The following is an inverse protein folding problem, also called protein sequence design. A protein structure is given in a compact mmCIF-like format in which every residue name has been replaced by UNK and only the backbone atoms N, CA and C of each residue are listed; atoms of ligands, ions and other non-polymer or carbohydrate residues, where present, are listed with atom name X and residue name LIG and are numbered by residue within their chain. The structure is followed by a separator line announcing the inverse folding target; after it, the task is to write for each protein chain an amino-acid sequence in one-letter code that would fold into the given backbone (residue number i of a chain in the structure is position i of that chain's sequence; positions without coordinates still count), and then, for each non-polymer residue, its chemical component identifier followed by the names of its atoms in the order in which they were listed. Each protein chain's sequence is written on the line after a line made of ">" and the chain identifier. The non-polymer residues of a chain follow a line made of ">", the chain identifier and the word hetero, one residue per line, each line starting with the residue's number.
data_IF_934382521931
#
_entry.id   IF_934382521931
#
_cell.length_a   1.000
_cell.length_b   1.000
_cell.length_c   1.000
_cell.angle_alpha   90.00
_cell.angle_beta   90.00
_cell.angle_gamma   90.00
#
_symmetry.space_group_name_H-M   'P 1'
#
loop_
_entity.id
_entity.type
_entity.pdbx_description
1 polymer ?
#
# COMPACT_ATOMS: atom_id res chain seq x y z
N UNK A 1 18.60 16.12 -23.97
CA UNK A 1 17.54 17.44 -23.28
C UNK A 1 16.65 16.55 -22.91
N UNK A 2 15.72 16.36 -21.41
CA UNK A 2 15.13 15.53 -20.55
C UNK A 2 14.50 16.28 -20.39
N UNK A 3 12.81 15.50 -21.15
CA UNK A 3 11.86 16.19 -21.39
C UNK A 3 11.13 15.71 -19.72
N UNK A 4 11.09 17.21 -18.63
CA UNK A 4 10.45 17.26 -17.75
C UNK A 4 9.00 16.96 -17.49
N UNK A 5 8.18 16.99 -18.49
CA UNK A 5 6.37 16.64 -18.66
C UNK A 5 6.17 15.43 -18.99
N UNK A 6 7.55 14.61 -19.37
CA UNK A 6 7.23 12.93 -20.04
C UNK A 6 7.48 12.48 -18.61
N UNK A 7 5.88 11.54 -18.61
CA UNK A 7 6.06 10.19 -17.16
C UNK A 7 7.09 9.63 -16.89
N UNK A 8 7.64 9.14 -15.55
CA UNK A 8 8.70 8.49 -15.72
C UNK A 8 8.13 7.18 -16.15
N UNK A 9 8.83 6.01 -16.50
CA UNK A 9 8.44 4.66 -16.59
C UNK A 9 8.76 3.69 -15.10
N UNK A 10 9.54 4.43 -14.68
CA UNK A 10 8.91 4.18 -12.92
C UNK A 10 7.96 4.37 -12.32
N UNK A 11 6.87 3.35 -12.53
CA UNK A 11 5.81 3.45 -12.53
C UNK A 11 4.82 2.30 -12.20
N UNK A 12 4.08 1.90 -11.73
CA UNK A 12 2.93 1.04 -11.89
C UNK A 12 1.71 1.24 -12.52
N UNK A 13 1.88 0.41 -13.93
CA UNK A 13 0.75 0.57 -14.35
C UNK A 13 -1.04 -0.10 -14.05
N UNK A 14 -0.52 -0.97 -13.75
CA UNK A 14 -1.64 -2.02 -13.10
C UNK A 14 -1.69 -2.78 -12.05
N UNK A 15 -2.50 -3.32 -11.32
CA UNK A 15 -2.46 -3.64 -9.67
C UNK A 15 -3.29 -4.91 -10.34
N UNK A 16 -2.88 -6.18 -9.73
CA UNK A 16 -3.90 -7.27 -9.22
C UNK A 16 -3.46 -8.17 -8.43
N UNK A 17 -4.79 -8.67 -7.71
CA UNK A 17 -4.84 -9.40 -6.20
C UNK A 17 -4.72 -11.06 -6.52
N UNK A 18 -4.48 -11.48 -6.05
CA UNK A 18 -4.89 -12.96 -5.60
C UNK A 18 -5.72 -13.06 -4.16
N UNK A 19 -6.98 -13.25 -4.53
CA UNK A 19 -8.04 -12.73 -4.14
C UNK A 19 -8.33 -14.00 -2.91
N UNK A 20 -7.70 -15.11 -3.46
CA UNK A 20 -7.62 -16.70 -2.68
C UNK A 20 -6.95 -16.72 -1.24
N UNK A 21 -5.97 -15.72 -1.85
CA UNK A 21 -4.61 -15.74 -0.92
C UNK A 21 -4.89 -14.66 0.62
N UNK A 22 -6.20 -13.85 0.38
CA UNK A 22 -6.39 -12.65 0.95
C UNK A 22 -7.52 -13.03 2.04
N UNK A 23 -7.74 -12.29 3.27
CA UNK A 23 -8.64 -12.69 3.96
C UNK A 23 -10.05 -12.57 3.18
N UNK A 24 -11.04 -12.91 3.53
CA UNK A 24 -12.38 -12.85 2.95
C UNK A 24 -12.62 -11.12 3.11
N UNK A 25 -13.07 -10.75 2.18
CA UNK A 25 -13.43 -9.84 1.80
C UNK A 25 -15.31 -9.32 1.46
N UNK A 26 -15.53 -8.21 2.52
CA UNK A 26 -17.19 -7.62 2.61
C UNK A 26 -16.74 -6.85 1.63
N UNK A 27 -18.35 -6.31 1.17
CA UNK A 27 -18.42 -5.47 0.14
C UNK A 27 -18.15 -3.91 0.54
N UNK A 28 -17.62 -3.71 1.68
CA UNK A 28 -17.22 -2.54 1.72
C UNK A 28 -16.06 -2.91 1.91
N UNK A 29 -14.55 -3.79 2.07
CA UNK A 29 -13.57 -3.84 2.01
C UNK A 29 -13.15 -4.01 0.44
N UNK A 30 -13.83 -4.60 -0.50
CA UNK A 30 -13.48 -4.98 -1.29
C UNK A 30 -13.29 -3.61 -2.63
N UNK A 31 -14.46 -2.73 -2.06
CA UNK A 31 -14.68 -1.13 -2.30
C UNK A 31 -13.39 -0.21 -1.57
N UNK A 32 -12.79 -0.74 -0.32
CA UNK A 32 -11.76 0.55 -0.05
C UNK A 32 -10.34 -0.80 -0.69
N UNK A 33 -10.22 -1.75 -1.24
CA UNK A 33 -9.41 -1.96 -1.92
C UNK A 33 -9.35 -1.78 -3.34
N UNK A 34 -10.29 -1.53 -4.24
CA UNK A 34 -10.46 -0.78 -5.62
C UNK A 34 -10.25 0.41 -5.17
N UNK A 35 -10.84 1.35 -4.47
CA UNK A 35 -9.81 2.81 -4.44
C UNK A 35 -8.42 3.05 -4.30
N UNK A 36 -7.83 1.79 -3.16
CA UNK A 36 -6.46 2.11 -3.02
C UNK A 36 -5.99 1.68 -4.25
N UNK A 37 -5.97 0.69 -5.09
CA UNK A 37 -5.92 0.45 -6.44
C UNK A 37 -5.97 1.44 -7.45
N UNK A 38 -6.78 2.18 -7.40
CA UNK A 38 -7.40 3.20 -8.18
C UNK A 38 -5.94 4.52 -7.86
N UNK A 39 -6.23 4.70 -6.83
CA UNK A 39 -5.20 6.06 -6.31
C UNK A 39 -3.77 5.74 -6.38
N UNK A 40 -3.41 4.38 -6.57
CA UNK A 40 -2.28 3.99 -6.77
C UNK A 40 -1.68 4.49 -8.27
N UNK A 41 -2.16 3.40 -9.29
CA UNK A 41 -2.52 3.35 -10.50
C UNK A 41 -2.47 5.07 -11.16
N UNK A 42 -3.10 6.19 -10.35
CA UNK A 42 -3.34 7.35 -10.78
C UNK A 42 -2.29 8.14 -10.79
N UNK A 43 -1.20 7.83 -9.87
CA UNK A 43 -0.15 8.39 -9.26
C UNK A 43 0.95 7.71 -8.29
N UNK A 44 2.07 6.96 -8.66
CA UNK A 44 3.27 6.10 -8.00
C UNK A 44 4.41 6.82 -9.21
N UNK A 45 5.48 6.39 -7.86
CA UNK A 45 6.71 6.11 -8.29
C UNK A 45 7.25 4.75 -7.52
N UNK A 46 7.54 3.60 -8.75
CA UNK A 46 8.36 2.48 -8.04
C UNK A 46 9.01 1.71 -9.16
N UNK A 47 10.51 1.79 -8.53
CA UNK A 47 11.51 1.85 -9.09
C UNK A 47 12.21 0.29 -8.43
N UNK A 48 11.77 -1.35 -8.85
CA UNK A 48 12.48 -2.23 -8.52
C UNK A 48 14.39 -2.25 -8.91
N UNK A 49 14.86 -2.06 -8.09
CA UNK A 49 16.48 -1.76 -8.44
C UNK A 49 17.11 -3.16 -9.07
N UNK A 50 17.80 -2.31 -9.96
CA UNK A 50 18.64 -2.93 -10.95
C UNK A 50 17.36 -3.70 -12.04
N UNK A 51 16.43 -3.56 -12.38
CA UNK A 51 15.24 -3.92 -13.43
C UNK A 51 15.37 -3.18 -14.52
N UNK A 52 16.25 -2.13 -14.61
CA UNK A 52 15.93 -1.05 -15.67
C UNK A 52 14.43 -0.44 -15.67
N UNK A 53 14.08 0.00 -16.97
CA UNK A 53 12.71 0.78 -16.91
C UNK A 53 11.47 0.09 -17.18
N UNK A 54 10.29 0.85 -16.84
CA UNK A 54 9.12 0.08 -16.90
C UNK A 54 8.62 0.54 -17.78
N UNK A 55 7.48 0.76 -17.60
CA UNK A 55 6.32 0.84 -16.99
C UNK A 55 5.85 -0.97 -16.25
N UNK A 56 5.55 -0.95 -14.82
CA UNK A 56 5.62 -2.39 -14.63
C UNK A 56 4.17 -2.27 -14.07
N UNK A 57 3.82 -3.98 -13.49
CA UNK A 57 2.38 -4.35 -13.34
C UNK A 57 3.20 -5.21 -11.80
N UNK A 58 2.05 -5.41 -11.30
CA UNK A 58 2.33 -5.41 -9.97
C UNK A 58 1.18 -6.51 -9.40
N UNK A 59 1.45 -7.83 -9.21
CA UNK A 59 0.67 -8.85 -8.65
C UNK A 59 1.38 -9.01 -7.16
N UNK A 60 -0.04 -8.59 -6.56
CA UNK A 60 0.36 -9.25 -4.77
C UNK A 60 -0.87 -10.34 -4.26
N UNK A 61 -0.19 -11.39 -3.64
CA UNK A 61 -0.58 -12.39 -2.98
C UNK A 61 0.33 -12.74 -1.64
N UNK A 62 -0.43 -13.40 -0.98
CA UNK A 62 -0.32 -13.41 0.60
C UNK A 62 -0.17 -15.12 0.76
N UNK A 63 1.02 -15.36 1.41
CA UNK A 63 1.41 -16.70 1.85
C UNK A 63 2.76 -16.83 2.88
N UNK A 64 1.97 -18.22 4.09
CA UNK A 64 3.00 -17.75 5.22
C UNK A 64 3.17 -16.65 6.28
N UNK A 65 2.19 -15.58 6.35
CA UNK A 65 3.23 -14.00 6.97
C UNK A 65 3.89 -13.14 5.73
N UNK A 66 3.93 -13.76 4.60
CA UNK A 66 4.36 -12.73 3.79
C UNK A 66 3.46 -12.05 2.48
N UNK A 67 4.01 -10.77 2.30
CA UNK A 67 3.37 -10.43 1.12
C UNK A 67 3.91 -10.52 0.07
N UNK A 68 3.67 -11.43 -1.12
CA UNK A 68 4.55 -12.11 -2.15
C UNK A 68 4.34 -10.51 -3.29
N UNK A 69 5.43 -10.23 -3.87
CA UNK A 69 5.39 -8.65 -4.80
C UNK A 69 5.13 -9.53 -6.43
N UNK A 70 4.95 -9.89 -7.29
CA UNK A 70 5.23 -10.47 -8.53
C UNK A 70 5.27 -8.95 -9.15
N UNK A 71 6.39 -8.71 -10.06
CA UNK A 71 6.28 -8.02 -10.62
C UNK A 71 6.94 -8.06 -11.74
N UNK A 72 5.80 -7.40 -12.57
CA UNK A 72 6.67 -7.94 -14.47
C UNK A 72 6.27 -6.58 -15.22
N UNK A 73 6.96 -6.34 -16.58
CA UNK A 73 6.75 -5.43 -17.10
C UNK A 73 5.43 -5.23 -17.65
N UNK A 74 4.96 -3.86 -18.36
CA UNK A 74 3.94 -3.87 -18.88
C UNK A 74 3.50 -4.88 -20.19
N UNK A 75 4.64 -5.13 -20.72
CA UNK A 75 4.89 -6.13 -22.06
C UNK A 75 4.53 -7.83 -21.13
N UNK A 76 4.48 -7.88 -19.74
CA UNK A 76 4.36 -9.69 -19.49
C UNK A 76 5.62 -9.83 -18.85
N UNK A 77 6.66 -9.26 -19.38
CA UNK A 77 7.71 -10.13 -19.04
C UNK A 77 8.42 -10.51 -17.52
N UNK A 78 8.37 -11.04 -16.90
CA UNK A 78 8.51 -11.09 -15.64
C UNK A 78 10.32 -10.24 -15.12
N UNK A 79 10.13 -9.75 -13.97
CA UNK A 79 11.18 -8.44 -13.39
C UNK A 79 11.52 -9.41 -12.18
N UNK A 80 10.74 -9.67 -11.72
CA UNK A 80 11.48 -10.39 -10.26
C UNK A 80 9.94 -10.79 -9.41
N UNK A 81 10.49 -11.61 -8.26
CA UNK A 81 9.06 -11.74 -7.28
C UNK A 81 10.51 -11.25 -5.74
N UNK A 82 9.73 -10.87 -5.09
CA UNK A 82 10.38 -10.04 -3.38
C UNK A 82 9.07 -10.68 -2.37
N UNK A 83 9.74 -11.32 -1.77
CA UNK A 83 8.50 -11.61 -0.67
C UNK A 83 8.94 -10.63 1.08
N UNK A 84 7.86 -9.96 1.31
CA UNK A 84 7.81 -9.23 2.51
C UNK A 84 7.12 -9.85 3.62
N UNK A 85 7.99 -10.27 4.61
CA UNK A 85 7.51 -10.13 5.85
C UNK A 85 6.52 -9.22 6.68
N UNK A 86 5.48 -9.72 6.72
CA UNK A 86 4.62 -9.29 7.61
C UNK A 86 4.42 -8.88 9.28
N UNK A 87 5.43 -9.69 9.72
CA UNK A 87 5.84 -9.61 10.95
C UNK A 87 5.53 -8.61 11.71
N UNK A 88 7.20 -7.73 11.32
CA UNK A 88 7.06 -6.37 11.71
C UNK A 88 5.58 -5.30 11.71
N UNK A 89 4.88 -5.44 10.68
CA UNK A 89 3.44 -4.74 10.52
C UNK A 89 2.32 -5.31 11.18
N UNK A 90 2.08 -6.39 12.34
CA UNK A 90 1.22 -6.57 12.93
C UNK A 90 0.50 -5.70 13.98
N UNK A 91 1.37 -5.18 14.51
CA UNK A 91 1.05 -4.55 15.51
C UNK A 91 0.64 -3.10 15.35
N UNK A 92 1.33 -2.13 14.09
CA UNK A 92 0.88 -1.42 13.77
C UNK A 92 -0.12 -1.01 12.54
N UNK A 93 -0.65 -2.25 12.24
CA UNK A 93 -2.30 -2.29 11.22
C UNK A 93 -3.02 -2.55 12.54
N UNK A 94 -2.81 -3.45 13.53
CA UNK A 94 -3.71 -3.30 14.34
C UNK A 94 -3.86 -2.24 15.13
N UNK A 95 -3.26 -1.60 15.46
CA UNK A 95 -3.18 0.06 16.34
C UNK A 95 -3.71 0.87 15.57
N UNK A 96 -3.58 0.99 14.32
CA UNK A 96 -3.93 1.42 13.19
C UNK A 96 -5.61 1.62 12.62
N UNK A 97 -5.79 0.22 12.94
CA UNK A 97 -7.38 -0.42 13.02
C UNK A 97 -8.29 0.01 14.01
N UNK A 98 -7.32 0.56 15.28
CA UNK A 98 -8.17 0.31 16.68
C UNK A 98 -8.43 2.31 16.96
N UNK A 99 -7.69 2.73 15.90
CA UNK A 99 -7.57 4.78 15.57
C UNK A 99 -8.45 4.83 14.35
N UNK A 100 -8.53 3.98 13.62
CA UNK A 100 -9.97 4.05 12.84
C UNK A 100 -10.88 3.86 13.19
N UNK A 101 -11.30 2.94 13.93
CA UNK A 101 -12.50 2.86 14.85
C UNK A 101 -12.71 3.86 15.32
N UNK A 102 -11.72 4.33 16.67
CA UNK A 102 -11.67 5.88 17.45
C UNK A 102 -12.44 7.17 16.86
N UNK A 103 -11.85 7.03 15.83
CA UNK A 103 -12.59 7.82 14.60
C UNK A 103 -13.43 8.18 14.51
N UNK A 104 -14.01 7.04 13.96
CA UNK A 104 -15.56 6.60 13.26
C UNK A 104 -16.32 6.89 14.90
N UNK A 105 -16.36 6.96 15.77
CA UNK A 105 -16.80 6.83 17.09
C UNK A 105 -16.94 8.39 17.79
N UNK A 106 -15.56 8.99 17.34
CA UNK A 106 -15.72 10.13 17.77
C UNK A 106 -16.60 11.16 16.60
N UNK A 107 -16.34 10.73 15.16
CA UNK A 107 -17.46 11.58 14.13
C UNK A 107 -18.96 11.73 14.70
N UNK A 108 -19.11 10.61 15.60
CA UNK A 108 -20.90 10.13 15.90
C UNK A 108 -20.78 11.33 17.43
N UNK A 109 -20.33 11.23 18.12
CA UNK A 109 -20.44 11.39 19.73
C UNK A 109 -19.55 12.65 20.28
N UNK A 110 -18.56 12.87 19.77
CA UNK A 110 -17.11 13.32 20.27
C UNK A 110 -17.36 15.17 20.08
N UNK A 111 -16.63 15.70 20.99
CA UNK A 111 -16.36 17.12 20.47
C UNK A 111 -15.52 17.10 19.51
N UNK A 112 -15.51 18.84 18.62
CA UNK A 112 -14.72 18.65 17.20
C UNK A 112 -13.49 18.65 17.84
N UNK A 113 -12.52 19.18 18.84
CA UNK A 113 -11.39 18.88 19.54
C UNK A 113 -10.61 17.63 19.72
N UNK A 114 -11.80 16.81 19.95
CA UNK A 114 -11.65 15.69 20.14
C UNK A 114 -11.54 14.36 18.97
N UNK A 115 -12.37 15.01 18.03
CA UNK A 115 -12.26 14.37 16.44
C UNK A 115 -10.87 14.48 15.84
N UNK A 116 -10.46 15.59 15.86
CA UNK A 116 -9.06 16.23 15.51
C UNK A 116 -8.14 15.51 16.18
N UNK A 117 -7.90 15.42 16.98
CA UNK A 117 -6.81 14.57 18.18
C UNK A 117 -6.62 13.07 17.48
N UNK A 118 -7.99 12.60 17.29
CA UNK A 118 -7.84 11.29 16.83
C UNK A 118 -7.93 10.57 15.30
N UNK A 119 -7.98 11.98 15.13
CA UNK A 119 -7.68 11.93 13.32
C UNK A 119 -6.00 12.52 13.28
N UNK A 120 -5.41 13.04 13.81
CA UNK A 120 -4.03 13.39 13.99
C UNK A 120 -3.24 12.22 14.40
N UNK A 121 -3.43 11.08 15.08
CA UNK A 121 -2.95 10.15 16.00
C UNK A 121 -3.30 9.12 14.52
N UNK A 122 -4.39 8.60 13.88
CA UNK A 122 -4.80 8.09 12.89
C UNK A 122 -3.78 8.39 12.05
N UNK A 123 -3.48 9.51 11.55
CA UNK A 123 -2.60 10.06 10.06
C UNK A 123 -1.06 9.65 10.96
N UNK A 124 -0.91 10.31 12.12
CA UNK A 124 0.52 9.75 12.08
C UNK A 124 0.75 8.38 12.12
N UNK A 125 0.09 7.32 12.67
CA UNK A 125 -0.07 5.54 12.60
C UNK A 125 0.15 5.40 11.04
N UNK A 126 -0.64 5.80 10.22
CA UNK A 126 -0.63 5.33 8.93
C UNK A 126 0.77 6.19 8.44
N UNK A 127 1.29 6.91 8.69
CA UNK A 127 2.44 7.92 8.16
C UNK A 127 4.20 6.76 8.95
N UNK A 128 3.53 6.33 10.08
CA UNK A 128 4.93 5.51 10.76
C UNK A 128 4.96 4.01 9.65
N UNK A 129 3.44 3.31 9.39
CA UNK A 129 3.38 2.50 8.88
C UNK A 129 3.92 2.58 7.63
N UNK A 130 3.79 3.49 6.81
CA UNK A 130 4.47 4.08 5.28
C UNK A 130 5.93 4.21 5.55
N UNK A 131 6.48 4.50 6.39
CA UNK A 131 7.71 4.84 6.86
C UNK A 131 8.44 3.46 6.59
N UNK A 132 7.76 2.70 7.73
CA UNK A 132 8.30 1.36 7.48
C UNK A 132 8.41 0.17 6.27
N UNK A 133 7.40 0.14 5.87
CA UNK A 133 7.07 -0.27 4.43
C UNK A 133 8.24 0.27 3.34
N UNK A 134 8.84 1.54 3.40
CA UNK A 134 9.77 1.93 2.74
C UNK A 134 11.11 1.52 2.87
N UNK A 135 11.62 1.40 4.53
CA UNK A 135 12.42 0.94 4.81
C UNK A 135 12.54 -0.72 4.60
N UNK A 136 11.70 -1.39 4.86
CA UNK A 136 11.65 -2.70 4.49
C UNK A 136 11.99 -2.93 3.08
N UNK A 137 11.55 -2.26 1.89
CA UNK A 137 11.57 -2.24 0.41
C UNK A 137 12.74 -1.84 0.22
N UNK A 138 13.61 -0.80 0.87
CA UNK A 138 14.78 0.06 0.48
C UNK A 138 15.94 -0.15 -0.37
N UNK A 139 15.93 -1.81 -0.08
CA UNK A 139 17.40 -2.31 -0.72
C UNK A 139 16.40 -3.05 -2.24
N UNK A 140 15.01 -3.54 -2.33
CA UNK A 140 14.38 -4.14 -3.36
C UNK A 140 13.66 -3.03 -4.23
N UNK A 141 13.21 -2.37 -3.61
CA UNK A 141 12.55 -0.99 -4.44
C UNK A 141 12.02 0.32 -3.36
N UNK A 142 12.56 1.10 -4.80
CA UNK A 142 12.65 2.34 -4.73
C UNK A 142 11.48 2.89 -4.63
N UNK A 143 10.85 3.69 -3.62
CA UNK A 143 9.44 4.13 -3.79
C UNK A 143 9.76 5.55 -3.25
N UNK A 144 8.50 6.41 -3.31
CA UNK A 144 8.38 7.92 -2.99
C UNK A 144 7.68 7.34 -1.87
N UNK A 145 7.08 8.53 -0.82
CA UNK A 145 6.23 8.74 0.69
C UNK A 145 5.18 8.07 0.20
N UNK A 146 4.92 9.14 -1.01
CA UNK A 146 2.59 9.22 -1.38
C UNK A 146 3.14 7.67 -2.07
N UNK A 147 3.95 7.24 -2.92
CA UNK A 147 3.54 5.49 -3.07
C UNK A 147 3.26 4.36 -1.95
N UNK A 148 4.18 4.80 -1.29
CA UNK A 148 4.16 3.81 0.01
C UNK A 148 3.19 3.86 1.10
N UNK A 149 2.38 5.26 1.13
CA UNK A 149 1.60 5.42 1.79
C UNK A 149 -0.14 5.46 1.17
N UNK A 150 0.23 5.14 -0.32
CA UNK A 150 -1.32 4.34 -0.77
C UNK A 150 -1.04 2.64 -1.05
N UNK A 151 0.50 2.57 -1.33
CA UNK A 151 0.48 1.23 -0.81
C UNK A 151 0.45 0.47 0.49
N UNK A 152 1.04 1.06 1.70
CA UNK A 152 0.12 0.75 3.37
C UNK A 152 -1.04 0.58 2.90
N UNK A 153 -1.71 1.23 2.81
CA UNK A 153 -3.58 1.70 2.37
C UNK A 153 -3.88 0.43 2.30
N UNK A 154 -3.45 -0.10 0.76
CA UNK A 154 -3.86 -1.07 0.07
C UNK A 154 -3.42 -2.33 1.35
N UNK A 155 -2.28 -2.65 1.61
CA UNK A 155 -2.07 -3.72 2.45
C UNK A 155 -2.47 -3.87 3.95
N UNK A 156 -3.49 -2.31 4.09
CA UNK A 156 -4.33 -2.48 5.58
C UNK A 156 -5.47 -3.37 5.01
N UNK A 157 -6.06 -3.08 3.95
CA UNK A 157 -6.93 -3.65 3.53
C UNK A 157 -7.24 -4.76 3.76
N UNK A 158 -6.18 -6.28 3.52
CA UNK A 158 -6.27 -7.77 2.93
C UNK A 158 -6.16 -7.66 4.53
N UNK A 159 -5.90 -7.27 5.44
CA UNK A 159 -6.18 -8.21 6.88
C UNK A 159 -7.39 -7.35 7.86
N UNK A 160 -8.15 -6.39 6.73
CA UNK A 160 -9.40 -5.99 7.02
C UNK A 160 -10.90 -7.41 6.99
N UNK A 161 -11.31 -7.25 8.39
CA UNK A 161 -12.41 -8.69 7.71
C UNK A 161 -13.99 -7.81 8.04
#
# INVERSE_FOLDING_TARGET
>A
MTDETAPSSFRIVDISLDERSLAPATADVEHERKVAIFDLKEENYFEPIGAGEGPFKLHLSYAELRLIFDIHRESGEPVGQLHLSMTPFRKIIKDYFLLCESYFDAIRNAAPAQIETVDMARRAMHNDGSEILMERLNDKINLDLNTARRLFTLICSFHMR
#
